data_IF_811211315368
#
_entry.id   IF_811211315368
#
_cell.length_a   1.000
_cell.length_b   1.000
_cell.length_c   1.000
_cell.angle_alpha   90.00
_cell.angle_beta   90.00
_cell.angle_gamma   90.00
#
_symmetry.space_group_name_H-M   'P 1'
#
loop_
_entity.id
_entity.type
_entity.pdbx_description
1 polymer ?
#
# COMPACT_ATOMS: atom_id res chain seq x y z
N UNK A 1 -16.60 -0.44 -27.68
CA UNK A 1 -16.18 0.26 -27.42
C UNK A 1 -14.87 0.25 -27.36
N UNK A 2 -14.01 1.51 -28.82
CA UNK A 2 -12.70 1.43 -29.00
C UNK A 2 -11.47 1.13 -28.21
N UNK A 3 -11.41 1.27 -26.51
CA UNK A 3 -10.87 1.21 -26.09
C UNK A 3 -10.37 -0.57 -25.02
N UNK A 4 -11.26 -1.11 -26.12
CA UNK A 4 -11.34 -2.83 -25.23
C UNK A 4 -10.05 -3.34 -26.30
N UNK A 5 -9.79 -4.51 -26.00
CA UNK A 5 -8.87 -5.00 -26.21
C UNK A 5 -9.35 -6.30 -27.36
N UNK A 6 -10.69 -6.17 -27.19
CA UNK A 6 -11.49 -7.48 -28.27
C UNK A 6 -12.58 -6.67 -29.17
N UNK A 7 -12.32 -5.15 -28.66
CA UNK A 7 -13.17 -3.89 -30.07
C UNK A 7 -13.32 -4.73 -31.40
N UNK A 8 -14.13 -5.03 -31.88
CA UNK A 8 -15.00 -5.11 -33.22
C UNK A 8 -15.86 -3.91 -33.54
N UNK A 9 -15.29 -3.16 -34.68
CA UNK A 9 -16.32 -2.16 -35.36
C UNK A 9 -17.21 -2.51 -36.28
N UNK A 10 -17.09 -4.07 -36.47
CA UNK A 10 -18.80 -4.15 -36.84
C UNK A 10 -19.89 -4.64 -35.76
N UNK A 11 -19.64 -5.11 -34.94
CA UNK A 11 -20.62 -5.19 -33.53
C UNK A 11 -21.62 -4.19 -34.21
N UNK A 12 -22.97 -4.70 -34.07
CA UNK A 12 -24.13 -4.07 -34.19
C UNK A 12 -24.39 -3.40 -32.65
N UNK A 13 -24.55 -4.10 -31.50
CA UNK A 13 -24.67 -4.19 -30.32
C UNK A 13 -23.74 -4.52 -29.22
N UNK A 14 -23.61 -3.67 -28.05
CA UNK A 14 -22.71 -4.05 -26.87
C UNK A 14 -23.53 -5.47 -26.25
N UNK A 15 -22.82 -6.55 -26.48
CA UNK A 15 -23.26 -7.38 -25.29
C UNK A 15 -22.34 -7.68 -24.22
N UNK A 16 -21.86 -6.64 -23.33
CA UNK A 16 -21.49 -6.60 -22.75
C UNK A 16 -19.62 -7.49 -22.02
N UNK A 17 -18.89 -8.21 -23.60
CA UNK A 17 -18.39 -8.91 -22.89
C UNK A 17 -16.97 -7.88 -23.59
N UNK A 18 -16.79 -6.22 -23.44
CA UNK A 18 -15.60 -5.60 -23.36
C UNK A 18 -14.71 -5.87 -22.21
N UNK A 19 -13.50 -6.23 -22.85
CA UNK A 19 -12.46 -6.40 -22.12
C UNK A 19 -12.09 -5.19 -22.25
N UNK A 20 -10.75 -4.99 -21.11
CA UNK A 20 -9.85 -3.85 -20.92
C UNK A 20 -8.64 -3.98 -20.32
N UNK A 21 -7.61 -3.88 -21.10
CA UNK A 21 -6.22 -4.32 -20.55
C UNK A 21 -5.91 -3.85 -19.35
N UNK A 22 -5.50 -4.80 -18.36
CA UNK A 22 -5.15 -4.35 -16.95
C UNK A 22 -4.34 -2.68 -16.73
N UNK A 23 -4.72 -1.93 -16.28
CA UNK A 23 -3.77 -0.87 -16.04
C UNK A 23 -2.36 -0.95 -15.50
N UNK A 24 -2.17 -2.19 -14.46
CA UNK A 24 -1.57 -2.99 -13.85
C UNK A 24 -0.04 -3.24 -14.05
N UNK A 25 1.02 -3.01 -14.50
CA UNK A 25 2.25 -3.38 -14.55
C UNK A 25 3.13 -4.24 -14.10
N UNK A 26 2.97 -3.91 -12.84
CA UNK A 26 4.26 -4.67 -11.71
C UNK A 26 4.51 -3.85 -10.56
N UNK A 27 4.70 -5.07 -9.71
CA UNK A 27 5.46 -3.82 -8.20
C UNK A 27 6.40 -3.56 -8.06
N UNK A 28 6.82 -2.26 -7.61
CA UNK A 28 8.11 -2.01 -7.95
C UNK A 28 9.07 -1.44 -6.44
N UNK A 29 9.72 -1.89 -6.09
CA UNK A 29 10.46 -1.82 -4.82
C UNK A 29 11.73 -0.64 -4.58
N UNK A 30 11.57 0.19 -3.97
CA UNK A 30 12.69 1.18 -3.95
C UNK A 30 13.32 1.47 -2.43
N UNK A 31 14.87 1.59 -2.64
CA UNK A 31 15.28 1.45 -1.38
C UNK A 31 15.18 3.08 -0.84
N UNK A 32 15.26 3.38 0.58
CA UNK A 32 15.63 5.22 1.17
C UNK A 32 16.35 5.47 1.86
N UNK A 33 17.08 6.38 1.39
CA UNK A 33 18.16 6.59 2.58
C UNK A 33 17.27 7.06 3.90
N UNK A 34 18.18 5.94 4.77
CA UNK A 34 17.32 6.21 6.18
C UNK A 34 18.53 6.47 7.02
N UNK A 35 19.90 7.23 6.63
CA UNK A 35 21.11 6.93 6.88
C UNK A 35 20.67 8.09 8.60
N UNK A 36 19.63 9.49 8.39
CA UNK A 36 19.19 10.02 9.23
C UNK A 36 19.06 9.77 10.30
N UNK A 37 18.31 8.69 10.10
CA UNK A 37 17.43 7.94 11.30
C UNK A 37 18.39 7.51 12.28
N UNK A 38 19.71 7.25 11.86
CA UNK A 38 21.12 6.59 12.96
C UNK A 38 20.29 5.55 13.29
N UNK A 39 19.96 4.40 12.98
CA UNK A 39 19.42 2.83 13.06
C UNK A 39 20.72 2.21 13.47
N UNK A 40 20.73 1.62 15.14
CA UNK A 40 21.64 0.71 15.74
C UNK A 40 22.13 -0.01 15.02
N UNK A 41 21.06 -0.88 14.15
CA UNK A 41 21.24 -2.54 13.37
C UNK A 41 21.45 -2.43 11.89
N UNK A 42 21.61 -0.88 11.42
CA UNK A 42 21.60 -1.54 9.95
C UNK A 42 20.47 -1.59 9.59
N UNK A 43 19.27 -1.06 10.24
CA UNK A 43 18.12 -1.20 9.67
C UNK A 43 17.85 -0.30 7.84
N UNK A 44 17.57 -1.23 6.98
CA UNK A 44 17.17 -0.60 5.56
C UNK A 44 14.99 -0.45 5.36
N UNK A 45 14.71 0.82 5.01
CA UNK A 45 13.80 0.89 4.44
C UNK A 45 13.66 0.68 3.35
N UNK A 46 12.44 0.61 2.89
CA UNK A 46 11.54 -0.05 1.15
C UNK A 46 10.59 0.87 1.37
N UNK A 47 10.38 1.45 -0.15
CA UNK A 47 8.80 1.58 -0.60
C UNK A 47 8.69 0.63 -1.27
N UNK A 48 7.22 0.52 -1.01
CA UNK A 48 6.12 -0.88 -2.11
C UNK A 48 5.43 0.36 -3.22
N UNK A 49 5.70 0.09 -4.31
CA UNK A 49 4.79 0.70 -5.25
C UNK A 49 3.93 -0.55 -6.35
N UNK A 50 2.98 0.12 -6.66
CA UNK A 50 2.58 -0.26 -8.27
C UNK A 50 2.54 0.46 -9.26
N UNK A 51 2.74 0.05 -10.11
CA UNK A 51 3.46 0.63 -11.29
C UNK A 51 2.39 0.15 -12.51
N UNK A 52 2.30 1.46 -13.05
CA UNK A 52 0.51 1.42 -14.12
C UNK A 52 1.07 2.31 -15.53
N UNK A 53 0.25 1.44 -16.11
CA UNK A 53 0.33 2.10 -18.05
C UNK A 53 -0.50 3.49 -18.46
N UNK A 54 -1.19 3.75 -16.93
CA UNK A 54 -1.62 4.96 -17.80
C UNK A 54 -1.90 5.52 -16.47
N UNK A 55 -1.75 6.71 -16.82
CA UNK A 55 -1.81 8.25 -15.97
C UNK A 55 -2.86 8.68 -15.25
N UNK A 56 -3.94 8.40 -15.62
CA UNK A 56 -5.44 7.98 -15.48
C UNK A 56 -5.74 7.12 -14.67
N UNK A 57 -5.57 6.06 -14.42
CA UNK A 57 -5.27 4.78 -13.83
C UNK A 57 -5.39 5.29 -12.42
N UNK A 58 -6.65 4.61 -11.26
CA UNK A 58 -6.36 4.94 -10.21
C UNK A 58 -5.96 3.28 -9.28
N UNK A 59 -5.46 3.70 -8.17
CA UNK A 59 -5.57 2.38 -7.45
C UNK A 59 -6.30 3.20 -6.27
N UNK A 60 -7.80 2.14 -6.16
CA UNK A 60 -8.49 2.64 -4.52
C UNK A 60 -8.56 2.18 -3.65
N UNK A 61 -8.05 0.59 -3.77
CA UNK A 61 -8.49 -0.33 -2.69
C UNK A 61 -7.52 -1.51 -2.89
N UNK A 62 -6.68 -2.22 -2.47
CA UNK A 62 -5.98 -3.22 -1.91
C UNK A 62 -7.05 -4.37 -0.70
N UNK A 63 -6.88 -5.36 -1.29
CA UNK A 63 -7.84 -6.80 -0.49
C UNK A 63 -7.07 -7.49 -0.51
N UNK A 64 -7.35 -8.55 0.63
CA UNK A 64 -7.32 -10.00 0.83
C UNK A 64 -8.19 -10.43 1.16
N UNK A 65 -8.23 -12.00 0.53
CA UNK A 65 -9.20 -12.99 0.62
C UNK A 65 -8.62 -14.01 0.96
N UNK A 66 -9.55 -15.14 1.29
CA UNK A 66 -8.66 -16.53 1.46
C UNK A 66 -8.53 -17.22 -0.01
N UNK A 67 -9.24 -16.38 -1.43
CA UNK A 67 -8.32 -17.23 -2.66
C UNK A 67 -7.35 -16.10 -3.30
N UNK A 68 -7.31 -14.82 -2.53
CA UNK A 68 -5.91 -13.64 -3.34
C UNK A 68 -5.89 -13.43 -1.70
N UNK A 69 -4.69 -14.32 -1.29
CA UNK A 69 -4.16 -13.44 -0.03
C UNK A 69 -3.03 -12.43 -0.15
N UNK A 70 -2.83 -11.43 0.91
CA UNK A 70 -1.65 -10.83 0.43
C UNK A 70 -0.80 -11.08 1.62
N UNK A 71 0.67 -11.29 0.73
CA UNK A 71 1.77 -11.73 2.37
C UNK A 71 2.92 -10.33 2.30
N UNK A 72 3.16 -10.29 2.95
CA UNK A 72 4.37 -9.29 3.58
C UNK A 72 5.39 -9.94 4.18
N UNK A 73 6.10 -10.42 4.10
CA UNK A 73 7.39 -10.84 4.61
C UNK A 73 8.80 -10.69 4.91
N UNK A 74 9.35 -10.92 5.95
CA UNK A 74 10.41 -9.86 6.51
C UNK A 74 11.52 -11.29 7.01
N UNK A 75 12.54 -11.64 6.86
CA UNK A 75 13.39 -12.43 7.83
C UNK A 75 13.72 -11.96 8.74
N UNK A 76 13.78 -11.20 9.03
CA UNK A 76 14.11 -10.01 10.20
C UNK A 76 13.09 -9.48 11.23
N UNK A 77 13.03 -8.46 11.23
CA UNK A 77 11.99 -7.82 12.35
C UNK A 77 11.55 -6.35 11.79
N UNK A 78 10.44 -5.98 11.18
CA UNK A 78 10.03 -4.79 11.06
C UNK A 78 9.75 -3.68 12.18
N UNK A 79 10.14 -2.53 11.69
CA UNK A 79 10.31 -1.64 13.03
C UNK A 79 9.08 -0.69 13.09
N UNK A 80 9.01 -1.01 13.88
CA UNK A 80 7.59 0.50 14.25
C UNK A 80 7.91 1.45 15.11
N UNK A 81 8.25 2.91 15.35
CA UNK A 81 8.03 3.92 15.66
C UNK A 81 7.14 4.12 16.74
N UNK A 82 7.46 4.03 18.08
CA UNK A 82 6.66 4.81 19.10
C UNK A 82 5.21 5.73 18.96
N UNK A 83 5.69 6.31 17.55
CA UNK A 83 5.02 7.93 17.71
C UNK A 83 4.25 7.11 15.64
N UNK A 84 4.65 5.89 15.18
CA UNK A 84 4.08 5.38 14.40
C UNK A 84 2.60 4.66 14.31
N UNK A 85 2.36 3.95 12.80
CA UNK A 85 1.06 3.24 12.90
C UNK A 85 1.43 2.37 11.44
N UNK A 86 0.47 1.49 11.93
CA UNK A 86 0.24 0.15 11.08
C UNK A 86 -0.05 1.12 9.48
N UNK A 87 -1.07 2.06 9.16
CA UNK A 87 -1.18 2.73 8.41
C UNK A 87 -1.06 4.34 8.45
N UNK A 88 -0.26 4.51 7.15
CA UNK A 88 0.41 6.27 7.11
C UNK A 88 -0.87 7.25 7.27
N UNK A 89 -1.97 6.92 7.12
CA UNK A 89 -3.14 8.17 7.37
C UNK A 89 -3.26 8.52 9.17
N UNK A 90 -2.52 7.39 9.79
CA UNK A 90 -2.94 7.15 11.49
C UNK A 90 -1.78 8.43 11.93
N UNK A 91 -0.62 8.38 11.54
CA UNK A 91 0.79 8.96 11.60
C UNK A 91 0.69 10.23 11.83
N UNK A 92 0.81 11.49 12.47
CA UNK A 92 0.84 12.80 12.90
C UNK A 92 2.34 13.37 12.15
N UNK A 93 1.57 14.05 11.45
CA UNK A 93 2.73 13.99 9.98
C UNK A 93 3.77 15.38 10.67
N UNK A 94 3.09 16.07 11.78
CA UNK A 94 4.18 17.24 12.73
C UNK A 94 5.38 16.43 13.03
N UNK A 95 4.91 15.31 13.12
CA UNK A 95 6.42 14.72 14.21
C UNK A 95 7.31 14.15 13.12
N UNK A 96 6.74 13.77 11.78
CA UNK A 96 7.99 13.25 10.61
C UNK A 96 8.90 14.50 10.76
N UNK A 97 10.21 13.82 10.78
CA UNK A 97 11.57 14.54 10.52
C UNK A 97 11.34 15.56 11.78
N UNK A 98 11.04 14.91 13.48
CA UNK A 98 11.24 15.97 14.20
C UNK A 98 11.97 15.32 15.28
N UNK A 99 12.67 16.28 15.68
CA UNK A 99 13.84 15.82 16.78
C UNK A 99 13.02 15.18 18.01
N UNK A 100 12.17 15.42 17.88
CA UNK A 100 11.54 14.18 18.97
C UNK A 100 10.92 12.49 18.96
N UNK A 101 11.18 12.73 17.50
CA UNK A 101 11.03 11.29 16.43
C UNK A 101 11.77 11.24 15.46
N UNK A 102 13.02 10.80 15.18
CA UNK A 102 13.79 10.98 14.21
C UNK A 102 13.88 9.67 13.27
N UNK A 103 13.37 8.53 13.90
CA UNK A 103 13.01 7.63 13.17
C UNK A 103 11.79 7.36 12.64
N UNK A 104 10.71 8.00 12.78
CA UNK A 104 9.13 8.28 12.64
C UNK A 104 9.03 8.41 11.06
N UNK A 105 10.02 9.26 9.95
CA UNK A 105 10.10 8.98 9.10
C UNK A 105 10.54 7.77 7.96
N UNK A 106 10.53 6.89 8.97
CA UNK A 106 11.47 5.33 8.06
C UNK A 106 10.55 4.50 9.21
N UNK A 107 9.41 4.85 9.83
CA UNK A 107 8.40 3.96 10.51
C UNK A 107 7.92 2.72 8.93
N UNK A 108 7.33 1.78 9.57
CA UNK A 108 6.70 0.60 8.49
C UNK A 108 5.06 0.83 8.29
N UNK A 109 4.65 1.50 7.52
CA UNK A 109 3.39 1.34 7.54
C UNK A 109 3.13 1.02 6.11
N UNK A 110 1.36 1.03 6.14
CA UNK A 110 0.79 0.86 4.65
C UNK A 110 -0.38 1.42 4.05
N UNK A 111 -0.22 2.14 3.21
CA UNK A 111 -1.03 3.46 2.10
C UNK A 111 -1.42 3.13 0.89
N UNK A 112 -2.24 3.92 0.18
CA UNK A 112 -2.44 3.87 -1.25
C UNK A 112 -2.25 5.57 -1.83
N UNK A 113 -1.21 5.69 -2.46
CA UNK A 113 -0.68 7.47 -2.65
C UNK A 113 0.43 7.49 -1.43
N UNK A 114 0.45 8.99 -1.43
CA UNK A 114 1.77 9.67 -1.19
C UNK A 114 1.91 9.37 0.45
N UNK A 115 2.71 9.30 0.71
CA UNK A 115 3.72 9.40 2.22
C UNK A 115 3.39 10.64 2.91
N UNK A 116 2.80 10.54 3.57
CA UNK A 116 2.84 11.37 4.96
C UNK A 116 1.24 12.68 4.51
N UNK A 117 0.30 12.84 3.67
CA UNK A 117 -0.31 13.49 3.47
C UNK A 117 -1.42 14.05 4.31
N UNK A 118 -1.65 15.50 4.40
CA UNK A 118 -2.30 15.76 4.94
C UNK A 118 -3.80 15.60 5.13
N UNK A 119 -4.42 14.75 3.99
CA UNK A 119 -5.84 14.47 3.65
C UNK A 119 -5.71 12.99 3.97
N UNK A 120 -6.17 12.91 5.73
CA UNK A 120 -6.46 11.49 6.26
C UNK A 120 -7.61 10.83 5.65
N UNK A 121 -7.83 9.87 4.84
CA UNK A 121 -9.28 9.27 4.27
C UNK A 121 -8.85 7.98 4.11
N UNK A 122 -7.90 7.35 4.26
CA UNK A 122 -7.88 5.86 4.22
C UNK A 122 -9.02 5.12 5.15
N UNK A 123 -9.74 4.17 4.44
CA UNK A 123 -10.57 2.89 5.13
C UNK A 123 -9.72 1.77 5.33
N UNK A 124 -9.97 1.52 6.88
CA UNK A 124 -9.63 0.08 6.83
C UNK A 124 -10.61 -0.95 7.31
N UNK A 125 -11.13 -2.13 6.53
CA UNK A 125 -12.16 -2.53 6.17
C UNK A 125 -12.10 -4.08 6.95
N UNK A 126 -13.00 -4.43 8.20
CA UNK A 126 -12.24 -5.32 9.15
C UNK A 126 -11.42 -5.42 9.10
N UNK A 127 -11.35 -4.21 10.49
CA UNK A 127 -9.47 -3.75 11.01
C UNK A 127 -9.44 -4.97 11.91
N UNK A 128 -10.13 -5.41 12.81
CA UNK A 128 -9.97 -6.95 13.36
C UNK A 128 -9.76 -8.12 12.80
N UNK A 129 -10.05 -8.07 11.63
CA UNK A 129 -9.31 -9.05 10.84
C UNK A 129 -7.76 -9.10 10.49
N UNK A 130 -8.04 -8.21 10.41
CA UNK A 130 -5.58 -7.16 10.16
C UNK A 130 -4.86 -7.77 11.32
N UNK A 131 -4.92 -8.05 12.48
CA UNK A 131 -4.24 -8.51 13.55
C UNK A 131 -3.38 -6.97 14.11
N UNK A 132 -3.66 -6.07 13.47
CA UNK A 132 -3.05 -4.95 14.27
C UNK A 132 -2.90 -5.23 15.89
N UNK A 133 -1.59 -4.58 15.62
CA UNK A 133 -0.27 -3.86 15.31
C UNK A 133 0.22 -4.93 14.34
N UNK A 134 0.50 -4.44 13.41
CA UNK A 134 1.13 -5.54 12.68
C UNK A 134 2.76 -5.50 11.84
N UNK A 135 3.45 -4.43 12.42
CA UNK A 135 4.83 -4.04 12.13
C UNK A 135 5.56 -3.91 13.56
N UNK A 136 4.79 -4.17 14.19
CA UNK A 136 5.63 -3.66 15.75
C UNK A 136 6.13 -4.82 16.43
N UNK A 137 7.74 -5.19 15.98
CA UNK A 137 8.30 -6.13 16.19
C UNK A 137 8.18 -7.36 15.84
N UNK A 138 6.96 -7.25 14.73
CA UNK A 138 7.00 -8.65 13.84
C UNK A 138 7.61 -9.45 13.49
N UNK A 139 7.97 -10.49 13.32
CA UNK A 139 8.83 -11.23 12.80
C UNK A 139 8.04 -12.07 11.90
N UNK A 140 8.81 -12.71 10.75
CA UNK A 140 8.20 -13.67 10.16
C UNK A 140 6.85 -13.06 9.11
N UNK A 141 6.05 -13.52 8.19
CA UNK A 141 5.32 -13.08 6.97
C UNK A 141 4.06 -12.62 8.39
N UNK A 142 3.30 -11.67 7.47
CA UNK A 142 1.95 -11.19 8.07
C UNK A 142 1.85 -11.59 7.17
N UNK A 143 0.57 -12.62 7.36
CA UNK A 143 -0.45 -12.87 6.39
C UNK A 143 -2.22 -12.59 6.73
N UNK A 144 -2.62 -11.89 5.92
CA UNK A 144 -4.12 -12.02 5.73
C UNK A 144 -5.08 -12.43 5.76
N UNK A 145 -4.21 -13.79 4.99
CA UNK A 145 -5.90 -14.97 5.34
C UNK A 145 -5.53 -15.60 6.32
N UNK A 146 -4.75 -15.84 7.50
CA UNK A 146 -5.10 -16.53 8.30
C UNK A 146 -5.83 -15.89 9.31
N UNK A 147 -6.41 -14.79 9.67
CA UNK A 147 -7.13 -13.82 10.30
C UNK A 147 -8.57 -14.70 10.54
N UNK A 148 -8.13 -16.37 10.99
CA UNK A 148 -9.37 -17.10 11.27
C UNK A 148 -10.36 -17.19 11.59
N UNK A 149 -11.18 -16.04 11.04
CA UNK A 149 -12.91 -16.52 10.55
C UNK A 149 -13.31 -15.98 9.59
N UNK A 150 -13.76 -17.41 8.99
CA UNK A 150 -14.48 -17.51 7.69
C UNK A 150 -15.61 -16.24 7.29
N UNK A 151 -14.85 -16.11 6.37
CA UNK A 151 -15.09 -14.71 5.72
C UNK A 151 -15.03 -12.97 6.23
N UNK A 152 -13.56 -13.35 6.58
CA UNK A 152 -12.91 -11.67 6.97
C UNK A 152 -12.59 -11.31 5.68
N UNK A 153 -12.88 -10.61 4.35
CA UNK A 153 -12.04 -9.88 3.41
C UNK A 153 -11.66 -9.05 4.54
N UNK A 154 -10.68 -8.36 4.01
CA UNK A 154 -9.70 -7.38 4.76
C UNK A 154 -9.23 -6.13 3.39
N UNK A 155 -9.67 -5.21 3.73
CA UNK A 155 -9.53 -3.98 2.87
C UNK A 155 -8.88 -2.69 3.12
N UNK A 156 -7.70 -2.16 2.92
CA UNK A 156 -7.08 -0.76 2.56
C UNK A 156 -7.88 -0.01 1.31
N UNK A 157 -8.89 1.21 1.36
CA UNK A 157 -9.56 1.72 0.41
C UNK A 157 -8.91 3.32 0.78
N UNK A 158 -9.12 3.68 -0.46
CA UNK A 158 -9.11 5.30 -0.12
C UNK A 158 -10.26 5.68 -1.24
N UNK A 159 -11.04 7.15 -1.35
CA UNK A 159 -11.81 7.38 -1.83
C UNK A 159 -11.72 7.87 -2.98
N UNK A 160 -12.21 7.04 -4.68
CA UNK A 160 -11.92 7.19 -5.96
C UNK A 160 -11.69 8.85 -6.32
N UNK A 161 -12.61 9.46 -5.90
CA UNK A 161 -11.94 11.29 -6.46
C UNK A 161 -10.82 11.59 -5.56
N UNK A 162 -10.19 11.13 -4.39
CA UNK A 162 -8.86 11.15 -3.72
C UNK A 162 -7.88 11.41 -4.86
N UNK A 163 -6.80 12.45 -5.21
CA UNK A 163 -5.65 12.41 -6.35
C UNK A 163 -4.83 11.65 -5.97
N UNK A 164 -4.51 11.01 -4.45
CA UNK A 164 -3.62 10.05 -4.51
C UNK A 164 -3.89 8.83 -4.84
N UNK A 165 -4.75 8.34 -4.89
CA UNK A 165 -4.99 7.17 -5.86
C UNK A 165 -4.53 7.46 -7.29
N UNK A 166 -3.87 8.62 -7.78
CA UNK A 166 -2.95 8.46 -9.33
C UNK A 166 -1.88 8.33 -9.13
N UNK A 167 -1.49 7.57 -10.17
CA UNK A 167 -0.19 7.47 -9.74
C UNK A 167 0.95 9.07 -10.17
N UNK A 168 2.10 8.96 -9.64
CA UNK A 168 3.27 9.78 -9.80
C UNK A 168 3.38 10.14 -11.43
N UNK A 169 4.52 11.18 -11.25
CA UNK A 169 5.09 11.32 -12.68
C UNK A 169 5.94 10.32 -12.82
N UNK A 170 6.56 9.23 -12.19
CA UNK A 170 7.07 7.87 -12.78
C UNK A 170 5.45 6.65 -13.04
N UNK A 171 4.77 7.37 -12.99
CA UNK A 171 3.60 6.46 -13.32
C UNK A 171 3.08 5.17 -12.42
N UNK A 172 3.68 5.64 -11.14
CA UNK A 172 3.43 4.68 -9.67
C UNK A 172 2.31 5.19 -8.55
N UNK A 173 1.84 4.42 -7.88
CA UNK A 173 1.68 4.73 -6.71
C UNK A 173 1.76 3.81 -5.60
N UNK A 174 2.74 4.87 -4.48
CA UNK A 174 2.47 4.03 -3.30
C UNK A 174 1.76 3.22 -2.06
N UNK A 175 2.67 2.37 -2.00
CA UNK A 175 1.36 1.16 -1.54
C UNK A 175 1.53 0.80 0.01
N UNK A 176 2.88 1.15 0.57
CA UNK A 176 3.75 1.34 1.90
C UNK A 176 5.16 1.18 1.83
N UNK A 177 5.29 1.42 3.09
CA UNK A 177 7.06 1.35 3.69
C UNK A 177 7.41 0.61 4.49
N UNK A 178 8.25 -0.46 4.66
CA UNK A 178 8.49 -1.00 5.40
C UNK A 178 10.31 -1.25 5.71
N UNK A 179 10.58 -1.30 6.84
CA UNK A 179 11.96 -0.75 7.58
C UNK A 179 12.04 -2.45 8.28
N UNK A 180 13.15 -2.72 7.86
CA UNK A 180 13.79 -4.23 8.26
C UNK A 180 14.91 -4.35 8.81
N UNK A 181 15.10 -4.99 9.91
CA UNK A 181 16.32 -4.86 10.30
C UNK A 181 17.05 -6.41 9.76
#
# INVERSE_FOLDING_TARGET
DASASNYDINALCDDGSCTYPSPFVSLHVETVDNSVGNFANGEVTYRLYAELNQDSAKITQFYADETRPHLIATTTTFFQDQYGADVQDQITEAFVGSPLAPTLAFDSWITIGDAYTTVQNAFVINAAAWGFPLFNGTTGPIDWTAGGTVNSDVALMRPPDNLECLPDANNRVLLGQFTTS
#
